data_IF_242266868880
#
_entry.id   IF_242266868880
#
_cell.length_a   1.000
_cell.length_b   1.000
_cell.length_c   1.000
_cell.angle_alpha   90.00
_cell.angle_beta   90.00
_cell.angle_gamma   90.00
#
_symmetry.space_group_name_H-M   'P 1'
#
loop_
_entity.id
_entity.type
_entity.pdbx_description
1 polymer ?
#
# COMPACT_ATOMS: atom_id res chain seq x y z
N UNK A 1 29.36 18.58 37.61
CA UNK A 1 28.63 20.42 37.87
C UNK A 1 29.18 20.70 39.43
N UNK A 2 29.92 21.84 39.49
CA UNK A 2 30.21 22.62 40.52
C UNK A 2 28.69 23.01 41.37
N UNK A 3 28.87 22.78 42.61
CA UNK A 3 27.79 23.13 43.04
C UNK A 3 28.39 24.47 43.87
N UNK A 4 27.87 25.59 43.05
CA UNK A 4 28.33 27.03 43.53
C UNK A 4 28.05 27.64 44.98
N UNK A 5 26.50 26.67 45.73
CA UNK A 5 26.58 27.09 47.01
C UNK A 5 27.79 26.89 47.99
N UNK A 6 28.12 25.19 48.03
CA UNK A 6 28.94 24.33 48.73
C UNK A 6 29.99 25.03 48.70
N UNK A 7 30.36 25.38 47.42
CA UNK A 7 31.97 25.89 47.21
C UNK A 7 32.33 27.32 47.47
N UNK A 8 30.53 28.21 47.58
CA UNK A 8 30.86 29.60 48.28
C UNK A 8 30.43 29.34 49.59
N UNK A 9 29.86 28.52 50.84
CA UNK A 9 30.07 28.09 51.85
C UNK A 9 30.94 27.92 52.40
N UNK A 10 32.23 26.62 51.47
CA UNK A 10 33.51 26.41 51.94
C UNK A 10 34.38 27.77 52.27
N UNK A 11 34.29 28.42 51.08
CA UNK A 11 34.95 30.20 51.34
C UNK A 11 34.45 30.87 51.96
N UNK A 12 33.12 31.20 53.35
CA UNK A 12 32.37 31.62 53.75
C UNK A 12 33.44 31.12 55.08
N UNK A 13 33.52 29.95 55.48
CA UNK A 13 33.97 29.70 56.61
C UNK A 13 35.59 29.63 56.68
N UNK A 14 36.10 29.69 55.38
CA UNK A 14 37.60 29.86 55.99
C UNK A 14 37.94 31.13 56.03
N UNK A 15 37.28 32.22 55.26
CA UNK A 15 36.78 33.81 56.01
C UNK A 15 36.57 34.01 57.33
N UNK A 16 35.68 33.14 58.11
CA UNK A 16 35.64 33.54 59.21
C UNK A 16 36.75 32.44 60.29
N UNK A 17 37.36 30.97 59.90
CA UNK A 17 38.58 31.03 60.33
C UNK A 17 40.09 32.06 60.49
N UNK A 18 40.17 32.79 59.27
CA UNK A 18 40.97 34.19 58.97
C UNK A 18 40.72 35.20 60.14
N UNK A 19 39.29 35.53 60.09
CA UNK A 19 38.81 36.40 60.82
C UNK A 19 39.14 36.08 62.41
N UNK A 20 38.81 35.22 62.65
CA UNK A 20 38.71 34.46 64.22
C UNK A 20 39.95 34.71 64.62
N UNK A 21 40.86 34.11 63.75
CA UNK A 21 42.84 33.91 64.24
C UNK A 21 43.02 35.22 64.15
N UNK A 22 42.64 36.44 63.32
CA UNK A 22 43.14 37.50 63.38
C UNK A 22 42.57 38.42 64.77
N UNK A 23 41.47 38.23 65.28
CA UNK A 23 41.17 38.87 65.84
C UNK A 23 41.69 38.14 67.75
N UNK A 24 42.32 37.14 67.66
CA UNK A 24 42.82 36.16 68.96
C UNK A 24 44.34 36.61 69.10
N UNK A 25 44.65 37.58 68.51
CA UNK A 25 46.54 38.06 68.35
C UNK A 25 47.63 36.98 68.25
N UNK A 26 46.89 35.85 68.24
CA UNK A 26 47.95 34.67 68.08
C UNK A 26 48.81 34.36 66.99
N UNK A 27 50.28 34.26 67.19
CA UNK A 27 51.27 33.79 66.29
C UNK A 27 50.80 32.40 65.24
N UNK A 28 50.51 32.82 64.27
CA UNK A 28 49.81 31.13 63.34
C UNK A 28 50.90 29.97 63.43
N UNK A 29 50.18 28.98 63.60
CA UNK A 29 51.47 27.81 63.88
C UNK A 29 51.51 27.03 62.56
N UNK A 30 52.45 26.63 62.37
CA UNK A 30 52.46 25.70 61.13
C UNK A 30 51.94 24.77 60.16
N UNK A 31 51.49 24.20 61.21
CA UNK A 31 49.71 23.16 60.84
C UNK A 31 48.71 24.18 60.52
N UNK A 32 48.60 25.46 60.89
CA UNK A 32 46.58 25.94 61.05
C UNK A 32 46.92 26.54 59.18
N UNK A 33 48.53 26.85 59.24
CA UNK A 33 48.99 27.23 58.04
C UNK A 33 48.62 26.70 56.93
N UNK A 34 49.55 24.96 56.93
CA UNK A 34 49.14 24.09 56.06
C UNK A 34 47.49 23.71 56.12
N UNK A 35 47.02 23.50 56.54
CA UNK A 35 45.43 23.75 56.56
C UNK A 35 44.87 24.11 56.01
N UNK A 36 45.20 25.58 56.07
CA UNK A 36 44.86 26.88 55.12
C UNK A 36 44.97 26.97 53.83
N UNK A 37 45.85 26.54 53.37
CA UNK A 37 46.84 25.95 51.72
C UNK A 37 45.78 25.16 51.40
N UNK A 38 45.86 23.94 51.94
CA UNK A 38 45.42 22.72 51.47
C UNK A 38 43.70 22.74 51.43
N UNK A 39 42.93 23.62 52.06
CA UNK A 39 41.58 24.25 51.75
C UNK A 39 41.76 25.39 50.57
N UNK A 40 42.04 26.26 50.85
CA UNK A 40 42.42 27.06 49.69
C UNK A 40 42.69 26.60 47.61
N UNK A 41 43.70 25.92 48.06
CA UNK A 41 44.34 24.93 46.95
C UNK A 41 42.85 24.02 46.35
N UNK A 42 42.04 23.26 47.53
CA UNK A 42 40.76 22.44 46.83
C UNK A 42 39.97 22.96 46.37
N UNK A 43 40.14 24.09 46.82
CA UNK A 43 38.53 25.25 46.66
C UNK A 43 39.43 25.58 44.82
N UNK A 44 40.33 25.93 44.58
CA UNK A 44 40.72 26.40 43.06
C UNK A 44 40.38 25.38 42.57
N UNK A 45 40.88 24.18 42.80
CA UNK A 45 41.06 23.07 41.77
C UNK A 45 39.37 22.92 41.49
N UNK A 46 38.62 22.52 42.87
CA UNK A 46 37.43 23.32 42.31
C UNK A 46 36.59 24.35 41.72
N UNK A 47 36.92 25.00 41.76
CA UNK A 47 36.51 26.48 40.82
C UNK A 47 36.82 26.24 39.64
N UNK A 48 38.09 25.54 39.06
CA UNK A 48 38.53 25.66 37.58
C UNK A 48 37.63 24.94 36.91
N UNK A 49 36.96 25.69 35.85
CA UNK A 49 36.25 24.39 34.70
C UNK A 49 36.76 23.51 34.14
N UNK A 50 36.36 21.98 34.76
CA UNK A 50 36.91 20.64 34.37
C UNK A 50 36.74 20.37 32.58
N UNK A 51 35.88 21.10 32.06
CA UNK A 51 36.09 21.45 30.25
C UNK A 51 36.54 22.38 29.85
N UNK A 52 37.69 22.26 29.05
CA UNK A 52 38.59 23.55 28.16
C UNK A 52 38.11 23.51 27.03
N UNK A 53 37.20 22.50 26.37
CA UNK A 53 37.03 22.64 25.19
C UNK A 53 35.61 22.84 24.90
N UNK A 54 34.76 23.05 25.54
CA UNK A 54 33.34 22.83 25.71
C UNK A 54 32.50 23.92 24.36
N UNK A 55 33.49 25.03 24.57
CA UNK A 55 33.26 25.55 23.45
C UNK A 55 33.48 25.26 21.90
N UNK A 56 34.10 24.38 21.80
CA UNK A 56 34.83 23.37 19.97
C UNK A 56 33.72 22.37 19.99
N UNK A 57 33.64 21.41 21.44
CA UNK A 57 32.80 20.67 21.72
C UNK A 57 31.75 20.78 20.92
N UNK A 58 30.73 22.28 21.14
CA UNK A 58 29.38 22.45 20.98
C UNK A 58 29.38 22.93 19.44
N UNK A 59 30.85 23.87 19.38
CA UNK A 59 30.83 24.21 17.67
C UNK A 59 31.10 22.75 16.29
N UNK A 60 31.68 21.75 17.14
CA UNK A 60 31.48 20.93 16.29
C UNK A 60 29.97 20.32 16.18
N UNK A 61 29.62 20.00 17.69
CA UNK A 61 28.14 19.21 17.24
C UNK A 61 27.15 20.05 16.75
N UNK A 62 27.40 21.20 16.71
CA UNK A 62 26.30 22.60 15.99
C UNK A 62 26.64 22.24 14.52
N UNK A 63 28.02 22.05 13.76
CA UNK A 63 27.89 22.15 12.66
C UNK A 63 27.32 20.30 12.08
N UNK A 64 27.62 19.35 12.73
CA UNK A 64 27.06 18.14 12.83
C UNK A 64 25.64 18.26 12.13
N UNK A 65 25.22 18.74 13.26
CA UNK A 65 23.12 19.17 13.65
C UNK A 65 23.18 19.60 12.13
N UNK A 66 23.73 20.81 11.80
CA UNK A 66 23.38 21.43 10.39
C UNK A 66 23.71 20.57 8.98
N UNK A 67 24.52 20.05 9.08
CA UNK A 67 24.90 18.48 8.24
C UNK A 67 23.64 17.49 8.31
N UNK A 68 23.28 17.42 8.74
CA UNK A 68 22.25 16.16 9.57
C UNK A 68 21.16 16.81 8.84
N UNK A 69 20.55 17.83 9.41
CA UNK A 69 18.93 18.61 8.71
C UNK A 69 19.39 19.05 7.23
N UNK A 70 20.37 19.22 6.42
CA UNK A 70 20.69 19.37 5.09
C UNK A 70 20.19 17.95 4.61
N UNK A 71 20.85 17.01 4.84
CA UNK A 71 20.80 15.64 4.51
C UNK A 71 19.59 15.24 4.27
N UNK A 72 18.44 15.04 5.88
CA UNK A 72 17.73 14.62 6.21
C UNK A 72 16.52 15.56 4.59
N UNK A 73 16.05 16.76 4.55
CA UNK A 73 16.05 17.96 3.51
C UNK A 73 15.90 17.43 2.09
N UNK A 74 17.22 16.98 1.76
CA UNK A 74 17.33 16.35 0.47
C UNK A 74 16.66 15.28 0.33
N UNK A 75 16.74 14.29 1.38
CA UNK A 75 16.45 12.84 1.27
C UNK A 75 14.83 13.19 0.96
N UNK A 76 14.53 13.64 1.73
CA UNK A 76 12.86 14.37 1.92
C UNK A 76 12.33 14.87 0.65
N UNK A 77 12.39 15.60 -0.44
CA UNK A 77 12.66 16.03 -1.29
C UNK A 77 12.56 14.98 -2.36
N UNK A 78 13.64 13.82 -2.30
CA UNK A 78 14.00 12.79 -3.18
C UNK A 78 12.61 11.41 -3.21
N UNK A 79 12.65 11.66 -1.73
CA UNK A 79 11.36 10.52 -1.72
C UNK A 79 10.21 11.06 -1.94
N UNK A 80 9.81 12.48 -1.96
CA UNK A 80 8.32 13.40 -2.40
C UNK A 80 8.58 12.64 -3.80
N UNK A 81 9.55 12.65 -4.60
CA UNK A 81 9.26 12.71 -6.15
C UNK A 81 9.29 11.84 -6.25
N UNK A 82 9.68 10.63 -5.46
CA UNK A 82 9.49 9.45 -6.01
C UNK A 82 8.05 8.90 -5.65
N UNK A 83 7.66 8.97 -5.10
CA UNK A 83 6.41 8.65 -4.01
C UNK A 83 5.30 9.59 -5.32
N UNK A 84 5.54 10.65 -5.62
CA UNK A 84 4.91 11.14 -7.19
C UNK A 84 4.74 10.27 -8.11
N UNK A 85 5.88 9.93 -8.65
CA UNK A 85 6.27 9.01 -10.07
C UNK A 85 5.49 7.82 -10.01
N UNK A 86 5.20 7.08 -8.45
CA UNK A 86 4.93 5.67 -8.32
C UNK A 86 3.07 6.04 -8.11
N UNK A 87 2.68 7.46 -7.50
CA UNK A 87 1.14 7.95 -7.78
C UNK A 87 0.76 7.76 -9.39
N UNK A 88 1.75 8.64 -10.14
CA UNK A 88 1.08 8.92 -11.48
C UNK A 88 1.51 7.53 -12.35
N UNK A 89 2.20 6.68 -12.19
CA UNK A 89 2.70 4.98 -12.69
C UNK A 89 1.31 4.49 -12.39
N UNK A 90 1.12 4.16 -11.02
CA UNK A 90 -0.17 3.27 -10.93
C UNK A 90 -1.43 4.14 -11.49
N UNK A 91 -1.66 5.29 -11.19
CA UNK A 91 -3.05 6.07 -11.78
C UNK A 91 -3.00 5.82 -13.49
N UNK A 92 -1.49 5.57 -14.61
CA UNK A 92 -1.69 5.11 -15.59
C UNK A 92 -1.85 3.55 -15.86
N UNK A 93 -1.87 2.48 -15.20
CA UNK A 93 -2.20 1.15 -15.11
C UNK A 93 -3.33 0.67 -15.17
N UNK A 94 -4.43 1.79 -14.19
CA UNK A 94 -5.98 1.66 -13.49
C UNK A 94 -6.50 2.30 -14.84
N UNK A 95 -5.56 2.94 -15.38
CA UNK A 95 -6.48 3.41 -16.96
C UNK A 95 -6.33 2.78 -18.08
N UNK A 96 -4.93 1.93 -18.11
CA UNK A 96 -4.80 0.61 -19.35
C UNK A 96 -5.70 -0.71 -18.52
N UNK A 97 -6.05 -0.80 -17.58
CA UNK A 97 -6.86 -1.75 -16.84
C UNK A 97 -8.09 -2.13 -17.75
N UNK A 98 -8.27 -0.47 -17.35
CA UNK A 98 -10.31 -0.14 -17.41
C UNK A 98 -10.02 -0.32 -19.33
N UNK A 99 -9.21 0.28 -19.70
CA UNK A 99 -9.24 0.06 -21.76
C UNK A 99 -9.38 -1.30 -22.53
N UNK A 100 -8.41 -2.13 -21.14
CA UNK A 100 -8.29 -3.41 -21.88
C UNK A 100 -9.35 -4.31 -21.65
N UNK A 101 -10.36 -4.21 -20.13
CA UNK A 101 -11.61 -5.06 -20.04
C UNK A 101 -12.32 -3.84 -20.60
N UNK A 102 -12.33 -2.74 -21.74
CA UNK A 102 -13.64 -2.49 -22.12
C UNK A 102 -13.24 -3.51 -23.83
N UNK A 103 -12.17 -2.97 -23.98
CA UNK A 103 -12.15 -3.86 -25.50
C UNK A 103 -12.12 -5.39 -25.35
N UNK A 104 -12.20 -6.13 -23.92
CA UNK A 104 -12.77 -7.60 -23.62
C UNK A 104 -13.32 -7.64 -23.90
N UNK A 105 -14.43 -6.68 -22.89
CA UNK A 105 -16.56 -6.37 -23.47
C UNK A 105 -16.58 -6.42 -24.74
N UNK A 106 -16.10 -5.26 -24.97
CA UNK A 106 -16.42 -5.40 -27.25
C UNK A 106 -16.17 -6.68 -28.00
N UNK A 107 -15.00 -7.52 -27.65
CA UNK A 107 -14.70 -8.31 -28.18
C UNK A 107 -15.37 -9.81 -27.94
N UNK A 108 -15.85 -9.56 -26.72
CA UNK A 108 -17.27 -10.85 -26.47
C UNK A 108 -18.37 -10.55 -26.78
N UNK A 109 -18.90 -9.42 -27.12
CA UNK A 109 -20.04 -8.93 -27.20
C UNK A 109 -20.01 -9.21 -29.06
N UNK A 110 -18.96 -8.96 -29.88
CA UNK A 110 -18.63 -9.01 -30.94
C UNK A 110 -18.82 -10.83 -31.79
N UNK A 111 -17.87 -10.94 -30.63
CA UNK A 111 -18.19 -12.78 -30.93
C UNK A 111 -19.75 -13.39 -30.55
N UNK A 112 -20.10 -12.87 -29.67
CA UNK A 112 -21.44 -13.52 -29.46
C UNK A 112 -22.53 -12.82 -30.30
N UNK A 113 -22.36 -11.48 -31.18
CA UNK A 113 -23.22 -11.55 -32.45
C UNK A 113 -22.64 -12.10 -33.83
N UNK A 114 -21.23 -12.31 -33.44
CA UNK A 114 -20.94 -13.30 -35.13
C UNK A 114 -21.79 -14.86 -34.78
N UNK A 115 -21.84 -14.79 -33.33
CA UNK A 115 -22.41 -17.06 -33.19
C UNK A 115 -23.97 -16.55 -33.48
N UNK A 116 -24.43 -15.65 -33.37
CA UNK A 116 -26.10 -15.33 -33.24
C UNK A 116 -26.05 -15.71 -34.80
N UNK A 117 -25.59 -14.61 -35.47
CA UNK A 117 -25.80 -14.20 -37.20
C UNK A 117 -25.57 -15.79 -37.69
N UNK A 118 -24.14 -16.66 -37.40
CA UNK A 118 -24.07 -17.64 -38.39
C UNK A 118 -25.01 -18.40 -37.68
N UNK A 119 -25.79 -18.56 -36.94
CA UNK A 119 -26.84 -20.09 -36.37
C UNK A 119 -27.72 -19.29 -37.18
N UNK A 120 -28.63 -18.26 -37.22
CA UNK A 120 -29.50 -17.49 -37.61
C UNK A 120 -29.39 -18.09 -39.38
N UNK A 121 -28.19 -18.15 -40.25
CA UNK A 121 -27.84 -18.33 -41.57
C UNK A 121 -28.09 -19.58 -41.61
N UNK A 122 -27.27 -20.47 -40.59
CA UNK A 122 -27.56 -22.24 -40.80
C UNK A 122 -28.17 -22.52 -40.91
N UNK A 123 -30.16 -22.13 -39.71
CA UNK A 123 -31.04 -22.28 -39.39
C UNK A 123 -32.09 -21.40 -40.80
N UNK A 124 -31.42 -20.83 -41.38
CA UNK A 124 -32.30 -20.14 -42.88
C UNK A 124 -32.17 -21.03 -43.78
N UNK A 125 -30.72 -21.36 -43.75
CA UNK A 125 -30.61 -22.82 -44.79
C UNK A 125 -31.26 -23.97 -44.67
N UNK A 126 -31.22 -24.54 -43.36
CA UNK A 126 -31.88 -25.41 -43.71
C UNK A 126 -33.72 -25.76 -43.24
N UNK A 127 -34.16 -24.10 -43.58
CA UNK A 127 -35.25 -23.82 -43.50
C UNK A 127 -35.77 -23.11 -45.26
N UNK A 128 -34.77 -22.63 -45.99
CA UNK A 128 -35.32 -22.57 -47.34
C UNK A 128 -35.48 -23.67 -48.12
N UNK A 129 -35.13 -24.92 -47.87
CA UNK A 129 -35.32 -26.25 -48.81
C UNK A 129 -36.62 -26.43 -48.56
N UNK A 130 -37.66 -25.43 -47.94
CA UNK A 130 -39.43 -26.11 -47.99
C UNK A 130 -39.49 -27.21 -46.57
N UNK A 131 -38.80 -27.94 -46.25
CA UNK A 131 -38.64 -29.04 -45.94
C UNK A 131 -39.66 -29.52 -44.40
N UNK A 132 -40.54 -30.60 -44.79
CA UNK A 132 -41.33 -31.20 -43.82
C UNK A 132 -39.60 -31.65 -42.60
N UNK A 133 -39.70 -31.14 -41.33
CA UNK A 133 -39.40 -31.88 -40.17
C UNK A 133 -38.71 -33.33 -39.93
N UNK A 134 -37.87 -33.84 -41.05
CA UNK A 134 -37.25 -35.47 -40.89
C UNK A 134 -36.75 -35.71 -39.77
N UNK A 135 -36.21 -36.63 -39.37
CA UNK A 135 -35.11 -36.93 -38.18
C UNK A 135 -33.65 -37.13 -38.76
N UNK A 136 -33.81 -37.00 -39.85
CA UNK A 136 -32.11 -35.89 -40.10
C UNK A 136 -32.08 -34.66 -39.94
N UNK A 137 -32.79 -33.82 -40.01
CA UNK A 137 -33.12 -32.31 -39.84
C UNK A 137 -33.03 -32.03 -38.13
N UNK A 138 -34.24 -32.91 -37.70
CA UNK A 138 -34.03 -32.80 -36.34
C UNK A 138 -32.85 -33.10 -35.80
N UNK A 139 -32.00 -34.07 -36.34
CA UNK A 139 -30.51 -34.60 -35.55
C UNK A 139 -29.80 -33.65 -35.96
N UNK A 140 -29.68 -32.65 -36.76
CA UNK A 140 -28.77 -31.58 -37.37
C UNK A 140 -29.12 -30.44 -36.33
N UNK A 141 -30.53 -30.02 -36.29
CA UNK A 141 -30.91 -29.71 -34.95
C UNK A 141 -30.17 -29.59 -33.69
N UNK A 142 -30.20 -31.04 -33.17
CA UNK A 142 -29.79 -31.34 -32.22
C UNK A 142 -28.10 -31.02 -31.77
N UNK A 143 -27.31 -31.52 -33.35
CA UNK A 143 -25.89 -31.20 -33.53
C UNK A 143 -25.69 -29.51 -33.08
N UNK A 144 -26.46 -28.76 -34.02
CA UNK A 144 -26.28 -27.36 -33.41
C UNK A 144 -26.54 -26.94 -32.39
N UNK A 145 -27.47 -27.33 -30.91
CA UNK A 145 -27.76 -26.92 -29.93
C UNK A 145 -26.84 -27.97 -29.24
N UNK A 146 -25.98 -29.14 -29.29
CA UNK A 146 -24.80 -29.58 -28.64
C UNK A 146 -23.97 -28.92 -28.54
N UNK A 147 -23.22 -28.21 -30.13
CA UNK A 147 -22.17 -27.09 -30.14
C UNK A 147 -22.53 -25.78 -29.42
N UNK A 148 -23.25 -25.38 -29.11
CA UNK A 148 -24.36 -24.10 -28.80
C UNK A 148 -23.63 -24.65 -27.09
N UNK A 149 -24.30 -25.22 -26.81
CA UNK A 149 -23.93 -26.12 -24.65
C UNK A 149 -22.29 -25.75 -24.91
N UNK A 150 -21.57 -26.89 -25.90
CA UNK A 150 -20.33 -26.69 -25.58
C UNK A 150 -19.36 -25.61 -25.92
N UNK A 151 -19.65 -24.47 -26.91
CA UNK A 151 -18.94 -23.32 -26.82
C UNK A 151 -19.67 -22.27 -25.53
N UNK A 152 -20.45 -22.58 -24.13
CA UNK A 152 -20.23 -21.70 -23.43
C UNK A 152 -21.13 -21.19 -22.91
N UNK A 153 -21.87 -20.90 -24.06
CA UNK A 153 -23.78 -20.03 -23.55
C UNK A 153 -23.82 -20.90 -23.01
N UNK A 154 -24.12 -20.85 -21.73
CA UNK A 154 -25.32 -21.13 -20.51
C UNK A 154 -26.67 -20.25 -20.52
N UNK A 155 -27.41 -20.43 -22.41
CA UNK A 155 -28.48 -19.39 -22.39
C UNK A 155 -29.15 -20.72 -21.86
N UNK A 156 -30.10 -20.50 -21.11
CA UNK A 156 -31.13 -21.23 -20.59
C UNK A 156 -32.46 -21.51 -21.40
N UNK A 157 -31.82 -22.91 -22.21
CA UNK A 157 -32.87 -23.41 -22.90
C UNK A 157 -34.11 -24.03 -22.57
N UNK A 158 -34.98 -24.09 -21.42
CA UNK A 158 -35.57 -25.15 -20.72
C UNK A 158 -36.57 -24.45 -21.56
N UNK A 159 -36.75 -23.63 -21.99
CA UNK A 159 -38.43 -23.31 -22.61
C UNK A 159 -37.98 -23.52 -24.22
N UNK A 160 -36.67 -23.65 -24.46
CA UNK A 160 -36.67 -23.97 -26.24
C UNK A 160 -37.18 -25.77 -26.39
N UNK A 161 -36.39 -25.92 -25.17
CA UNK A 161 -36.53 -27.72 -24.39
C UNK A 161 -37.99 -27.89 -24.67
N UNK A 162 -38.96 -27.34 -24.05
CA UNK A 162 -40.36 -27.51 -23.38
C UNK A 162 -41.37 -27.25 -25.13
N UNK A 163 -40.96 -26.15 -26.29
CA UNK A 163 -41.65 -25.95 -27.21
C UNK A 163 -40.87 -27.05 -28.47
N UNK A 164 -39.79 -28.01 -28.41
CA UNK A 164 -39.41 -28.91 -28.87
C UNK A 164 -40.35 -30.25 -28.97
N UNK A 165 -40.45 -30.54 -27.72
CA UNK A 165 -41.61 -31.63 -27.51
C UNK A 165 -42.60 -31.33 -27.46
N UNK A 166 -43.29 -30.25 -27.22
CA UNK A 166 -44.50 -29.86 -27.52
C UNK A 166 -45.08 -29.67 -29.30
N UNK A 167 -43.86 -29.74 -30.20
CA UNK A 167 -44.01 -29.68 -30.92
C UNK A 167 -44.37 -31.33 -31.77
N UNK A 168 -43.44 -31.74 -31.34
CA UNK A 168 -43.30 -33.71 -31.45
C UNK A 168 -44.31 -34.48 -30.74
N UNK A 169 -44.92 -33.77 -29.59
CA UNK A 169 -46.56 -34.06 -29.27
C UNK A 169 -47.70 -33.79 -30.11
N UNK A 170 -47.75 -32.75 -31.15
CA UNK A 170 -48.22 -32.16 -32.01
C UNK A 170 -48.45 -33.34 -33.33
N UNK A 171 -46.92 -33.67 -33.60
CA UNK A 171 -46.30 -34.29 -34.99
C UNK A 171 -47.17 -35.72 -34.78
N UNK A 172 -47.27 -36.09 -33.49
CA UNK A 172 -47.54 -37.82 -33.05
C UNK A 172 -48.84 -37.67 -33.10
N UNK A 173 -49.20 -36.43 -33.07
CA UNK A 173 -50.97 -36.24 -33.37
C UNK A 173 -51.48 -35.79 -34.49
N UNK A 174 -50.99 -35.93 -35.29
CA UNK A 174 -51.21 -35.71 -36.71
C UNK A 174 -51.12 -37.78 -37.25
N UNK A 175 -52.45 -38.34 -37.04
CA UNK A 175 -52.55 -39.14 -37.93
C UNK A 175 -52.69 -39.05 -39.07
N UNK A 176 -52.21 -40.32 -40.43
CA UNK A 176 -52.53 -39.85 -41.79
C UNK A 176 -54.13 -40.22 -41.39
N UNK A 177 -54.94 -39.59 -42.63
CA UNK A 177 -56.40 -39.44 -42.83
C UNK A 177 -56.69 -40.46 -43.68
N UNK A 178 -56.64 -41.41 -42.97
CA UNK A 178 -57.16 -42.63 -43.93
C UNK A 178 -58.38 -42.91 -44.69
N UNK A 179 -58.76 -41.98 -45.58
CA UNK A 179 -59.79 -41.61 -46.56
C UNK A 179 -59.25 -42.93 -47.60
N UNK A 180 -59.48 -43.80 -47.38
CA UNK A 180 -60.00 -44.68 -49.08
C UNK A 180 -60.86 -44.34 -49.73
N UNK A 181 -60.90 -44.01 -50.97
CA UNK A 181 -61.89 -44.05 -52.04
C UNK A 181 -61.45 -44.07 -53.26
N UNK A 182 -60.80 -44.89 -54.52
CA UNK A 182 -61.75 -45.76 -54.96
C UNK A 182 -60.48 -47.20 -55.32
#
# INVERSE_FOLDING_TARGET
MVNIKTTLDELKNIINDLKSHAENASAWNTTDKSNLEKRINHLLDKSNPRHTNLSQDLDTDLKDIEQIDKSIGAEKIKTDQEIKKLQDEKTQLQTDITAKDALIKQKNEEIGDKLTSDFITKLENLTKDGIKLDDTKINEIKTIIEEIKNKGLTANLTDTNTKLEEMKGKIDKIQPDNKTIY
#
